data_IF_022135108463
#
_entry.id   IF_022135108463
#
_cell.length_a   1.000
_cell.length_b   1.000
_cell.length_c   1.000
_cell.angle_alpha   90.00
_cell.angle_beta   90.00
_cell.angle_gamma   90.00
#
_symmetry.space_group_name_H-M   'P 1'
#
loop_
_entity.id
_entity.type
_entity.pdbx_description
1 polymer ?
#
# COMPACT_ATOMS: atom_id res chain seq x y z
N UNK A 1 -4.20 -2.45 -1.59
CA UNK A 1 -4.21 -1.99 -2.50
C UNK A 1 -5.47 -1.25 -2.43
N UNK A 2 -5.42 -0.17 -3.18
CA UNK A 2 -6.44 0.81 -3.93
C UNK A 2 -6.60 0.96 -5.28
N UNK A 3 -7.37 0.56 -6.02
CA UNK A 3 -7.38 0.68 -7.95
C UNK A 3 -8.45 1.64 -8.21
N UNK A 4 -8.38 2.12 -9.18
CA UNK A 4 -9.58 3.13 -9.30
C UNK A 4 -9.67 2.99 -11.49
N UNK A 5 -10.74 3.73 -11.88
CA UNK A 5 -11.03 3.70 -13.45
C UNK A 5 -10.06 3.65 -14.53
N UNK A 6 -8.64 4.97 -13.88
CA UNK A 6 -7.82 5.04 -14.75
C UNK A 6 -6.63 5.01 -14.97
N UNK A 7 -6.31 3.40 -13.81
CA UNK A 7 -5.20 2.78 -13.53
C UNK A 7 -5.41 1.34 -14.78
N UNK A 8 -3.86 1.19 -15.17
CA UNK A 8 -3.88 0.32 -16.48
C UNK A 8 -3.63 -1.07 -16.06
N UNK A 9 -4.93 -1.88 -16.79
CA UNK A 9 -5.01 -3.34 -16.79
C UNK A 9 -3.63 -3.99 -16.50
N UNK A 10 -2.45 -3.55 -16.87
CA UNK A 10 -0.98 -4.20 -17.22
C UNK A 10 -0.37 -4.11 -15.58
N UNK A 11 -0.63 -2.78 -15.22
CA UNK A 11 -0.08 -2.33 -13.51
C UNK A 11 -0.73 -3.24 -12.49
N UNK A 12 -2.20 -3.17 -12.77
CA UNK A 12 -2.96 -4.11 -11.30
C UNK A 12 -2.19 -5.38 -11.63
N UNK A 13 -2.24 -5.92 -12.75
CA UNK A 13 -1.89 -7.55 -12.39
C UNK A 13 -0.35 -7.24 -12.02
N UNK A 14 0.61 -7.11 -11.80
CA UNK A 14 1.91 -7.15 -12.03
C UNK A 14 2.00 -6.86 -10.50
N UNK A 15 1.14 -5.64 -9.79
CA UNK A 15 0.93 -5.38 -8.66
C UNK A 15 0.49 -6.54 -7.73
N UNK A 16 -0.54 -6.87 -8.05
CA UNK A 16 -1.39 -8.25 -7.43
C UNK A 16 -0.34 -9.61 -7.47
N UNK A 17 0.11 -9.78 -8.55
CA UNK A 17 1.08 -10.61 -8.72
C UNK A 17 2.63 -10.06 -7.65
N UNK A 18 3.32 -9.64 -7.53
CA UNK A 18 4.13 -8.94 -6.95
C UNK A 18 3.78 -9.46 -5.40
N UNK A 19 2.45 -8.77 -4.72
CA UNK A 19 2.19 -8.93 -3.89
C UNK A 19 1.82 -10.58 -3.14
N UNK A 20 1.66 -11.19 -4.03
CA UNK A 20 0.61 -13.10 -3.81
C UNK A 20 2.21 -13.68 -3.95
N UNK A 21 3.21 -13.01 -4.92
CA UNK A 21 4.48 -13.81 -4.98
C UNK A 21 5.26 -13.48 -3.63
N UNK A 22 5.06 -12.96 -3.03
CA UNK A 22 6.11 -12.78 -1.79
C UNK A 22 6.53 -13.48 -0.69
N UNK A 23 7.90 -13.90 -0.47
CA UNK A 23 8.20 -14.89 0.61
C UNK A 23 8.21 -14.96 1.67
N UNK A 24 7.13 -13.77 1.79
CA UNK A 24 5.96 -14.08 3.05
C UNK A 24 4.83 -13.71 3.00
N UNK A 25 3.73 -14.60 1.92
CA UNK A 25 3.08 -14.03 1.53
C UNK A 25 1.64 -13.50 2.44
N UNK A 26 0.60 -12.76 2.07
CA UNK A 26 0.08 -12.02 3.16
C UNK A 26 -1.23 -12.83 3.42
N UNK A 27 -1.42 -12.70 4.68
CA UNK A 27 -2.98 -13.85 5.10
C UNK A 27 -4.30 -13.21 4.13
N UNK A 28 -4.33 -11.56 4.08
CA UNK A 28 -5.39 -11.34 3.42
C UNK A 28 -5.34 -10.40 2.38
N UNK A 29 -5.06 -10.22 1.03
CA UNK A 29 -5.04 -9.08 0.65
C UNK A 29 -6.59 -8.22 0.37
N UNK A 30 -6.66 -6.74 0.74
CA UNK A 30 -8.00 -6.37 0.20
C UNK A 30 -7.71 -5.32 -0.78
N UNK A 31 -8.22 -5.46 -1.67
CA UNK A 31 -7.89 -4.51 -3.06
C UNK A 31 -9.71 -3.73 -2.79
N UNK A 32 -9.24 -2.57 -2.71
CA UNK A 32 -10.22 -1.58 -2.67
C UNK A 32 -10.51 -0.69 -4.64
N UNK A 33 -11.61 -1.31 -5.19
CA UNK A 33 -12.25 -0.49 -5.91
C UNK A 33 -12.61 0.45 -6.14
N UNK A 34 -12.33 1.50 -6.35
CA UNK A 34 -12.01 3.25 -5.85
C UNK A 34 -13.68 3.75 -6.58
N UNK A 35 -14.84 3.68 -6.61
CA UNK A 35 -15.96 3.50 -7.96
C UNK A 35 -15.68 2.57 -8.74
N UNK A 36 -16.80 2.84 -9.89
CA UNK A 36 -16.54 2.11 -10.92
C UNK A 36 -15.38 1.81 -11.67
N UNK A 37 -14.83 0.75 -11.86
CA UNK A 37 -14.02 0.24 -12.57
C UNK A 37 -14.09 -0.41 -13.94
N UNK A 38 -12.99 -0.17 -15.27
CA UNK A 38 -12.76 -0.26 -16.55
C UNK A 38 -13.62 -2.14 -16.53
N UNK A 39 -14.32 -2.60 -17.38
CA UNK A 39 -14.28 -4.00 -17.63
C UNK A 39 -13.43 -4.42 -17.41
N UNK A 40 -11.73 -4.59 -18.15
CA UNK A 40 -10.73 -5.19 -18.60
C UNK A 40 -9.90 -5.46 -16.51
N UNK A 41 -10.08 -4.09 -15.43
CA UNK A 41 -10.06 -4.02 -14.43
C UNK A 41 -10.67 -5.01 -13.23
N UNK A 42 -11.71 -4.82 -13.67
CA UNK A 42 -12.81 -5.86 -13.44
C UNK A 42 -12.79 -7.36 -13.63
N UNK A 43 -12.18 -7.53 -14.98
CA UNK A 43 -11.64 -9.31 -15.06
C UNK A 43 -10.27 -9.32 -14.31
N UNK A 44 -9.50 -8.79 -14.19
CA UNK A 44 -8.24 -8.70 -13.47
C UNK A 44 -8.65 -8.89 -12.27
N UNK A 45 -9.53 -8.59 -11.43
CA UNK A 45 -9.66 -8.18 -10.35
C UNK A 45 -10.32 -9.85 -9.67
N UNK A 46 -11.35 -9.96 -11.03
CA UNK A 46 -12.08 -11.26 -10.00
C UNK A 46 -11.32 -12.31 -10.57
N UNK A 47 -10.49 -12.57 -11.96
CA UNK A 47 -9.73 -13.63 -11.77
C UNK A 47 -8.94 -13.74 -10.76
N UNK A 48 -8.23 -12.74 -10.13
CA UNK A 48 -7.26 -12.89 -9.12
C UNK A 48 -8.37 -13.47 -7.49
N UNK A 49 -9.28 -13.07 -7.55
CA UNK A 49 -9.96 -12.96 -6.61
C UNK A 49 -10.84 -14.43 -6.52
N UNK A 50 -10.87 -15.36 -7.96
CA UNK A 50 -11.50 -16.60 -8.29
C UNK A 50 -10.39 -17.46 -7.84
N UNK A 51 -8.88 -17.29 -7.95
CA UNK A 51 -7.80 -18.00 -7.88
C UNK A 51 -7.47 -18.21 -6.47
N UNK A 52 -7.53 -16.85 -5.31
CA UNK A 52 -6.98 -16.76 -4.18
C UNK A 52 -7.92 -16.48 -3.14
N UNK A 53 -9.06 -17.18 -3.72
CA UNK A 53 -9.90 -17.47 -2.67
C UNK A 53 -10.83 -16.68 -1.03
N UNK A 54 -9.47 -17.37 -0.23
CA UNK A 54 -9.00 -17.15 0.59
C UNK A 54 -7.95 -16.14 1.25
N UNK A 55 -7.61 -15.90 0.12
CA UNK A 55 -6.37 -14.41 0.39
C UNK A 55 -7.18 -13.10 -0.08
N UNK A 56 -8.24 -13.36 -1.13
CA UNK A 56 -7.93 -11.60 -1.52
C UNK A 56 -9.55 -11.16 -1.36
N UNK A 57 -9.78 -10.13 -0.64
CA UNK A 57 -11.01 -9.68 -0.58
C UNK A 57 -11.31 -8.07 -1.22
N UNK A 58 -12.38 -8.39 -2.12
CA UNK A 58 -12.41 -7.25 -3.13
C UNK A 58 -13.71 -6.30 -2.30
N UNK A 59 -13.34 -5.13 -2.20
CA UNK A 59 -14.63 -3.85 -1.64
C UNK A 59 -14.55 -3.02 -2.66
N UNK A 60 -15.86 -2.35 -2.88
CA UNK A 60 -16.29 -1.44 -3.82
C UNK A 60 -16.84 -0.08 -3.20
N UNK A 61 -16.69 0.90 -3.83
CA UNK A 61 -17.23 2.13 -3.25
C UNK A 61 -18.46 2.64 -4.15
N UNK A 62 -19.22 2.96 -3.93
CA UNK A 62 -20.56 3.30 -4.82
C UNK A 62 -20.09 4.63 -6.13
N UNK A 63 -18.88 5.15 -5.77
CA UNK A 63 -18.01 6.26 -6.51
C UNK A 63 -16.89 6.51 -6.49
N UNK A 64 -16.15 7.22 -7.26
CA UNK A 64 -14.84 7.59 -6.76
C UNK A 64 -14.67 8.82 -5.58
N UNK A 65 -14.22 8.34 -4.38
CA UNK A 65 -14.25 8.96 -3.37
C UNK A 65 -13.21 9.51 -2.81
N UNK A 66 -11.69 9.01 -3.57
CA UNK A 66 -10.64 9.39 -3.62
C UNK A 66 -9.80 8.73 -2.49
N UNK A 67 -8.51 8.47 -2.72
CA UNK A 67 -7.65 8.06 -1.80
C UNK A 67 -7.32 7.58 -0.96
N UNK A 68 -7.86 8.58 -0.01
CA UNK A 68 -7.57 8.95 1.42
C UNK A 68 -9.18 8.08 1.73
N UNK A 69 -10.31 8.21 1.41
CA UNK A 69 -11.21 6.71 1.53
C UNK A 69 -11.17 5.54 0.96
N UNK A 70 -10.76 5.81 0.02
CA UNK A 70 -10.55 3.99 -0.35
C UNK A 70 -9.56 3.41 0.31
N UNK A 71 -8.74 3.77 0.89
CA UNK A 71 -7.63 3.35 1.92
C UNK A 71 -8.19 3.27 3.41
N UNK A 72 -9.21 4.18 3.77
CA UNK A 72 -9.84 4.15 4.92
C UNK A 72 -10.83 2.81 4.89
N UNK A 73 -11.55 2.95 3.94
CA UNK A 73 -12.19 1.52 3.81
C UNK A 73 -11.08 0.12 3.94
N UNK A 74 -10.02 0.11 2.97
CA UNK A 74 -9.44 -0.85 3.44
C UNK A 74 -8.52 -1.48 4.44
N UNK A 75 -8.23 -0.43 5.57
CA UNK A 75 -7.99 -0.40 6.72
C UNK A 75 -9.24 -1.01 7.77
N UNK A 76 -9.93 -0.52 7.42
CA UNK A 76 -11.75 -0.78 8.05
C UNK A 76 -11.68 -2.54 7.19
N UNK A 77 -11.57 -2.84 6.52
CA UNK A 77 -12.13 -4.36 6.14
C UNK A 77 -10.83 -5.00 6.18
N UNK A 78 -9.61 -4.81 6.85
CA UNK A 78 -8.59 -5.66 6.96
C UNK A 78 -8.92 -6.23 8.15
N UNK A 79 -8.42 -7.46 8.38
CA UNK A 79 -8.50 -7.95 9.83
C UNK A 79 -6.95 -8.28 10.41
N UNK A 80 -6.11 -7.99 10.09
CA UNK A 80 -5.02 -8.41 10.41
C UNK A 80 -4.41 -6.96 11.48
N UNK A 81 -3.18 -7.38 11.99
CA UNK A 81 -3.06 -6.44 13.19
C UNK A 81 -2.11 -5.29 12.75
N UNK A 82 -1.54 -6.19 11.56
CA UNK A 82 -0.46 -5.33 10.99
C UNK A 82 -0.71 -5.01 9.01
N UNK A 83 -1.34 -4.15 8.40
CA UNK A 83 -1.40 -3.68 7.49
C UNK A 83 0.13 -3.00 6.21
N UNK A 84 0.32 -4.00 5.23
CA UNK A 84 1.04 -3.27 4.55
C UNK A 84 0.61 -2.86 3.40
N UNK A 85 0.53 -1.31 3.00
CA UNK A 85 0.07 -0.79 1.95
C UNK A 85 1.20 -0.66 0.70
N UNK A 86 0.26 -0.76 -0.71
CA UNK A 86 0.76 -1.02 -1.61
C UNK A 86 -0.09 -0.09 -2.56
N UNK A 87 0.50 0.28 -3.81
CA UNK A 87 -0.29 1.16 -4.85
C UNK A 87 -0.06 -0.23 -6.21
N UNK A 88 -1.22 0.35 -6.89
CA UNK A 88 -1.80 -0.77 -8.03
C UNK A 88 -0.87 -0.25 -9.16
N UNK A 89 0.08 0.29 -8.98
CA UNK A 89 1.22 0.40 -10.12
C UNK A 89 2.51 0.48 -9.84
N UNK A 90 2.46 0.11 -8.83
CA UNK A 90 4.00 -0.49 -8.33
C UNK A 90 4.05 -2.41 -8.45
N UNK A 91 5.52 -2.42 -7.90
CA UNK A 91 5.78 -3.76 -7.85
C UNK A 91 7.07 -3.94 -6.24
N UNK A 92 6.15 -4.83 -5.65
CA UNK A 92 7.17 -4.95 -4.40
C UNK A 92 8.05 -6.23 -4.81
N UNK A 93 8.82 -5.73 -4.05
CA UNK A 93 10.27 -6.93 -3.95
C UNK A 93 10.07 -7.99 -3.45
N UNK A 94 10.03 -9.22 -3.98
CA UNK A 94 10.01 -10.54 -2.93
C UNK A 94 9.93 -10.80 -1.35
N UNK A 95 10.96 -10.07 -1.20
CA UNK A 95 11.25 -10.58 0.45
C UNK A 95 10.67 -8.65 1.38
N UNK A 96 9.97 -8.02 0.95
CA UNK A 96 9.38 -6.98 1.64
C UNK A 96 8.57 -7.45 2.43
N UNK A 97 7.63 -7.89 2.16
CA UNK A 97 6.81 -8.50 3.64
C UNK A 97 7.50 -8.95 4.52
N UNK A 98 8.46 -9.95 4.36
CA UNK A 98 9.34 -10.86 5.37
C UNK A 98 10.02 -9.42 5.68
N UNK A 99 10.46 -8.84 5.40
CA UNK A 99 11.35 -7.70 6.03
C UNK A 99 10.74 -7.01 7.00
N UNK A 100 9.14 -6.15 6.50
CA UNK A 100 8.69 -5.39 7.50
C UNK A 100 8.04 -6.02 8.53
N UNK A 101 7.79 -7.24 8.77
CA UNK A 101 6.83 -7.98 9.74
C UNK A 101 8.07 -8.63 10.34
N UNK A 102 9.26 -8.72 10.45
CA UNK A 102 10.40 -8.76 10.74
C UNK A 102 10.82 -8.07 11.75
N UNK A 103 10.75 -6.60 11.34
CA UNK A 103 11.44 -5.05 12.09
C UNK A 103 10.07 -4.79 13.04
N UNK A 104 8.62 -5.21 12.79
CA UNK A 104 7.60 -5.59 13.94
C UNK A 104 7.95 -6.17 14.95
N UNK A 105 8.33 -7.29 14.24
CA UNK A 105 8.65 -8.54 15.65
C UNK A 105 9.72 -7.89 16.17
N UNK A 106 11.12 -7.67 15.95
CA UNK A 106 12.37 -7.42 16.58
C UNK A 106 11.80 -5.56 17.47
N UNK A 107 10.63 -5.33 17.21
CA UNK A 107 10.79 -3.64 17.39
C UNK A 107 9.39 -3.58 17.87
N UNK A 108 8.79 -4.16 18.86
CA UNK A 108 7.44 -3.93 18.98
C UNK A 108 6.97 -2.34 19.58
N UNK A 109 7.69 -1.44 19.82
CA UNK A 109 7.72 -0.30 19.93
C UNK A 109 7.04 0.63 18.55
N UNK A 110 7.73 -0.18 17.19
CA UNK A 110 6.98 1.02 16.16
C UNK A 110 5.90 0.45 15.61
N UNK A 111 5.43 2.11 15.40
CA UNK A 111 3.58 1.99 14.45
C UNK A 111 3.48 1.89 13.23
N UNK A 112 4.96 2.27 12.68
CA UNK A 112 5.05 2.44 11.24
C UNK A 112 6.52 2.13 10.49
N UNK A 113 6.88 1.58 9.65
CA UNK A 113 7.82 1.63 8.87
C UNK A 113 7.43 1.15 7.25
N UNK A 114 8.99 1.80 6.66
CA UNK A 114 8.56 2.19 5.28
C UNK A 114 10.04 1.39 4.59
N UNK A 115 10.01 1.46 3.65
CA UNK A 115 11.50 1.02 2.51
C UNK A 115 11.76 1.96 1.79
N UNK A 116 12.53 2.21 1.05
CA UNK A 116 13.78 2.73 -0.08
C UNK A 116 12.18 2.15 -1.23
N UNK A 117 12.20 2.93 -2.33
CA UNK A 117 12.32 2.86 -3.60
C UNK A 117 13.24 2.90 -5.07
N UNK A 118 13.44 1.63 -5.75
CA UNK A 118 13.82 1.87 -6.39
C UNK A 118 13.07 1.99 -7.94
N UNK A 119 13.48 3.37 -8.75
CA UNK A 119 12.44 3.88 -9.85
C UNK A 119 13.26 3.25 -11.01
N UNK A 120 12.56 2.77 -12.05
CA UNK A 120 12.68 1.97 -13.11
C UNK A 120 12.17 2.54 -14.41
N UNK A 121 13.00 2.54 -15.43
CA UNK A 121 12.51 2.86 -17.04
C UNK A 121 11.43 1.68 -17.31
N UNK A 122 9.69 1.69 -17.71
CA UNK A 122 9.22 0.84 -17.47
C UNK A 122 9.21 0.28 -19.33
N UNK A 123 10.19 0.73 -20.02
CA UNK A 123 10.20 0.45 -21.31
C UNK A 123 11.85 -0.70 -21.29
N UNK A 124 12.42 -0.05 -20.58
CA UNK A 124 13.73 -0.93 -20.29
C UNK A 124 13.86 -2.11 -19.46
N UNK A 125 13.45 -1.86 -18.73
CA UNK A 125 13.20 -2.08 -17.03
C UNK A 125 14.61 -1.58 -16.23
N UNK A 126 15.28 -0.95 -16.70
CA UNK A 126 16.58 0.30 -16.01
C UNK A 126 16.36 0.46 -15.47
N UNK A 127 17.12 0.09 -13.72
CA UNK A 127 16.82 1.11 -12.51
C UNK A 127 17.35 2.52 -13.30
N UNK A 128 16.59 3.54 -12.29
CA UNK A 128 16.96 4.81 -13.25
C UNK A 128 17.76 5.96 -11.50
N UNK A 129 17.13 5.21 -10.59
CA UNK A 129 17.44 5.94 -9.24
C UNK A 129 16.83 4.98 -7.92
N UNK A 130 17.68 5.49 -7.26
CA UNK A 130 16.99 4.88 -5.61
C UNK A 130 16.44 5.82 -4.75
N UNK A 131 15.29 6.28 -4.21
CA UNK A 131 14.88 7.19 -3.73
C UNK A 131 14.84 6.42 -2.21
N UNK A 132 15.90 7.32 -1.46
CA UNK A 132 16.27 6.93 -0.30
C UNK A 132 15.86 8.04 1.26
N UNK A 133 15.52 7.34 1.94
CA UNK A 133 14.45 8.35 2.86
C UNK A 133 15.13 7.99 4.41
N UNK A 134 15.00 8.98 5.48
CA UNK A 134 15.38 8.88 6.98
C UNK A 134 15.45 7.82 7.26
N UNK A 135 16.40 7.04 8.05
CA UNK A 135 16.34 5.66 8.67
C UNK A 135 16.74 5.39 10.56
N UNK A 136 16.71 7.41 10.87
CA UNK A 136 16.70 7.33 12.42
C UNK A 136 15.94 8.02 12.61
N UNK A 137 15.00 7.78 14.15
CA UNK A 137 13.86 8.39 13.83
C UNK A 137 13.90 9.82 14.67
N UNK A 138 15.12 10.47 15.04
CA UNK A 138 15.31 11.76 15.32
C UNK A 138 15.55 12.67 13.33
N UNK A 139 16.15 11.71 12.40
CA UNK A 139 15.80 12.33 11.15
C UNK A 139 14.42 12.36 10.88
N UNK A 140 13.93 11.41 11.16
CA UNK A 140 12.72 11.10 10.48
C UNK A 140 11.87 12.28 10.82
N UNK A 141 11.63 12.62 12.10
CA UNK A 141 11.15 13.52 12.68
C UNK A 141 11.46 14.90 12.38
N UNK A 142 12.61 15.22 12.32
CA UNK A 142 13.33 16.45 11.61
C UNK A 142 12.75 16.51 9.83
N UNK A 143 12.73 15.47 8.95
CA UNK A 143 12.26 15.54 7.83
C UNK A 143 10.41 16.03 8.17
N UNK A 144 9.86 14.91 9.05
CA UNK A 144 8.45 15.37 8.97
C UNK A 144 8.19 16.60 9.19
N UNK A 145 9.20 17.42 9.73
CA UNK A 145 8.65 19.08 9.65
C UNK A 145 8.22 20.10 8.43
N UNK A 146 8.67 19.26 7.26
CA UNK A 146 8.53 19.50 6.05
C UNK A 146 7.94 19.01 5.10
N UNK A 147 8.24 17.61 4.81
CA UNK A 147 8.07 16.82 4.01
C UNK A 147 7.30 15.42 4.45
N UNK A 148 6.92 14.42 3.71
CA UNK A 148 6.54 13.18 3.98
C UNK A 148 7.91 12.22 4.75
N UNK A 149 8.27 11.70 5.63
CA UNK A 149 9.15 11.22 6.13
C UNK A 149 9.10 9.70 5.23
N UNK A 150 8.08 9.06 4.90
CA UNK A 150 8.56 7.75 4.13
C UNK A 150 7.81 8.05 2.33
N UNK A 151 7.78 6.69 2.18
CA UNK A 151 7.46 6.42 0.61
C UNK A 151 5.94 5.95 0.88
N UNK A 152 5.09 6.65 0.40
CA UNK A 152 3.79 6.35 0.69
C UNK A 152 3.17 5.18 0.51
N UNK A 153 3.91 4.80 -0.74
CA UNK A 153 3.32 3.49 -1.32
C UNK A 153 4.22 1.81 -0.19
N UNK A 154 5.16 2.13 0.11
CA UNK A 154 5.79 1.38 0.80
C UNK A 154 5.35 0.87 2.58
N UNK A 155 4.37 2.13 2.96
CA UNK A 155 4.58 1.98 4.78
C UNK A 155 4.01 0.89 4.88
N UNK A 156 4.43 -0.02 6.10
CA UNK A 156 3.25 -0.73 7.11
C UNK A 156 3.87 -0.61 8.04
N UNK A 157 2.14 -0.33 8.59
CA UNK A 157 1.70 0.07 9.94
C UNK A 157 0.93 -0.85 10.95
N UNK A 158 0.92 -0.49 12.36
CA UNK A 158 -0.19 -1.56 12.77
C UNK A 158 -1.79 -0.59 12.88
N UNK A 159 -2.92 -1.63 12.58
CA UNK A 159 -3.72 -0.98 12.11
C UNK A 159 -4.41 -0.57 13.65
N UNK A 160 -4.04 -0.62 14.70
CA UNK A 160 -4.11 0.04 15.98
C UNK A 160 -4.20 1.19 16.14
N UNK A 161 -2.79 1.82 15.60
CA UNK A 161 -1.99 3.11 15.77
C UNK A 161 -2.75 3.85 14.39
N UNK A 162 -3.22 3.24 13.37
CA UNK A 162 -3.96 4.05 12.54
C UNK A 162 -5.27 4.69 12.86
N UNK A 163 -6.34 2.97 13.25
CA UNK A 163 -7.53 4.31 14.33
C UNK A 163 -7.30 5.06 14.96
N UNK A 164 -6.21 4.49 15.90
CA UNK A 164 -5.92 5.71 17.01
C UNK A 164 -5.91 7.54 16.27
N UNK A 165 -5.25 7.19 15.27
CA UNK A 165 -4.51 8.73 14.24
C UNK A 165 -5.74 8.88 13.46
N UNK A 166 -7.32 8.48 13.50
CA UNK A 166 -8.07 8.80 13.23
C UNK A 166 -8.49 8.56 11.39
N UNK A 167 -7.04 7.76 10.79
CA UNK A 167 -7.55 6.95 9.64
C UNK A 167 -6.57 8.18 8.59
N UNK A 168 -6.83 8.28 7.93
CA UNK A 168 -6.39 8.84 6.42
C UNK A 168 -7.46 10.41 6.47
N UNK A 169 -7.27 11.58 6.14
CA UNK A 169 -8.26 12.52 6.55
C UNK A 169 -8.92 12.53 5.14
N UNK A 170 -9.73 14.23 4.97
CA UNK A 170 -10.59 14.02 3.40
C UNK A 170 -9.47 14.83 2.98
N UNK A 171 -8.48 15.42 3.60
CA UNK A 171 -7.53 16.84 2.67
C UNK A 171 -7.32 15.95 1.24
N UNK A 172 -7.41 16.39 0.34
CA UNK A 172 -7.17 16.55 -1.23
C UNK A 172 -5.48 16.59 -1.23
N UNK A 173 -4.62 16.39 -1.32
CA UNK A 173 -3.17 16.15 -1.84
C UNK A 173 -2.21 16.30 -0.61
N UNK A 174 -2.66 15.67 0.58
CA UNK A 174 -2.18 15.81 1.62
C UNK A 174 -1.95 14.89 2.24
N UNK A 175 -3.55 13.65 2.19
CA UNK A 175 -3.79 13.05 2.74
C UNK A 175 -2.83 11.59 3.32
N UNK A 176 -2.04 11.64 3.15
CA UNK A 176 -0.63 10.84 3.38
C UNK A 176 0.50 11.24 4.07
N UNK A 177 0.60 12.71 4.07
CA UNK A 177 1.49 13.42 5.15
C UNK A 177 0.95 13.62 6.23
N UNK A 178 -0.67 13.72 6.56
CA UNK A 178 -1.39 13.95 7.88
C UNK A 178 -1.21 12.44 8.50
N UNK A 179 -1.50 11.32 7.92
CA UNK A 179 -1.61 10.34 8.38
C UNK A 179 -0.53 9.59 9.08
N UNK A 180 0.79 10.29 8.26
CA UNK A 180 1.92 9.96 8.91
C UNK A 180 2.69 10.24 9.96
N UNK A 181 2.38 11.80 10.00
CA UNK A 181 2.74 12.88 10.79
C UNK A 181 2.43 13.13 11.76
#
# INVERSE_FOLDING_TARGET
MTVYDQELPANLNESLESMLMQTYPPEELVLVCDGALTCELNIIAKSFQSEFRDTIKIIRTDENAGAGTANNAGIKACSCPIIIKMDSDDISLPDRCAKQIMLFAMHPELDIVGTFVEEFDSGTGETVSIKKMPVKQEQILKYARRRNPFNRQTIAFKKAAAVKAGGYSDLKLCEDYEFIV
#
